data_IF_694791308175
#
_entry.id   IF_694791308175
#
_cell.length_a   1.000
_cell.length_b   1.000
_cell.length_c   1.000
_cell.angle_alpha   90.00
_cell.angle_beta   90.00
_cell.angle_gamma   90.00
#
_symmetry.space_group_name_H-M   'P 1'
#
loop_
_entity.id
_entity.type
_entity.pdbx_description
1 polymer ?
#
# COMPACT_ATOMS: atom_id res chain seq x y z
N UNK A 1 7.49 -6.18 26.95
CA UNK A 1 7.05 -7.23 26.02
C UNK A 1 5.95 -6.04 25.84
N UNK A 2 5.31 -5.48 24.18
CA UNK A 2 4.73 -4.66 23.78
C UNK A 2 3.02 -4.87 24.32
N UNK A 3 2.00 -4.25 24.62
CA UNK A 3 1.16 -4.20 24.94
C UNK A 3 -0.06 -4.74 23.66
N UNK A 4 -0.07 -3.81 22.75
CA UNK A 4 -0.81 -4.52 21.75
C UNK A 4 -0.05 -5.07 20.64
N UNK A 5 -0.34 -6.39 20.02
CA UNK A 5 0.00 -6.88 19.09
C UNK A 5 -0.56 -6.03 17.67
N UNK A 6 -1.07 -5.40 17.47
CA UNK A 6 -2.03 -4.61 15.96
C UNK A 6 -2.32 -3.00 16.75
N UNK A 7 -1.84 -2.17 16.02
CA UNK A 7 -2.46 -0.46 16.53
C UNK A 7 -2.97 -0.08 15.12
N UNK A 8 -4.43 0.27 14.93
CA UNK A 8 -4.57 0.96 13.92
C UNK A 8 -4.62 2.44 13.95
N UNK A 9 -3.57 3.43 13.09
CA UNK A 9 -3.89 4.77 13.45
C UNK A 9 -4.76 5.25 12.35
N UNK A 10 -5.69 6.35 12.33
CA UNK A 10 -6.45 6.47 12.01
C UNK A 10 -7.80 6.22 11.50
N UNK A 11 -8.66 5.24 12.76
CA UNK A 11 -9.30 4.34 12.40
C UNK A 11 -10.58 5.16 12.30
N UNK A 12 -10.76 6.33 12.63
CA UNK A 12 -12.70 6.84 12.16
C UNK A 12 -12.25 7.79 10.73
N UNK A 13 -11.42 7.77 9.96
CA UNK A 13 -11.30 7.88 8.37
C UNK A 13 -12.03 7.23 7.78
N UNK A 14 -11.89 7.22 6.37
CA UNK A 14 -13.50 6.58 5.47
C UNK A 14 -12.63 4.83 5.10
N UNK A 15 -11.77 4.93 4.88
CA UNK A 15 -10.70 3.39 5.10
C UNK A 15 -10.57 2.86 6.39
N UNK A 16 -10.40 3.41 7.49
CA UNK A 16 -10.42 3.53 8.75
C UNK A 16 -11.32 2.63 9.37
N UNK A 17 -12.59 3.02 9.06
CA UNK A 17 -13.61 2.73 9.21
C UNK A 17 -14.16 1.04 9.42
N UNK A 18 -13.87 1.03 7.30
CA UNK A 18 -13.99 -0.64 7.10
C UNK A 18 -12.69 -1.30 7.73
N UNK A 19 -11.96 -0.83 7.78
CA UNK A 19 -10.37 -1.68 8.39
C UNK A 19 -10.92 -1.80 10.08
N UNK A 20 -11.41 -1.00 10.58
CA UNK A 20 -12.20 -1.21 11.97
C UNK A 20 -12.72 -2.42 11.65
N UNK A 21 -13.88 -2.27 11.37
CA UNK A 21 -15.30 -3.41 11.38
C UNK A 21 -14.97 -4.50 10.78
N UNK A 22 -13.69 -4.63 9.93
CA UNK A 22 -13.39 -6.14 9.15
C UNK A 22 -12.75 -6.92 10.33
N UNK A 23 -11.69 -5.76 11.27
CA UNK A 23 -11.07 -6.45 12.02
C UNK A 23 -11.52 -6.73 13.80
N UNK A 24 -12.39 -6.19 13.81
CA UNK A 24 -13.16 -6.17 14.89
C UNK A 24 -14.20 -7.54 15.04
N UNK A 25 -14.67 -7.79 13.55
CA UNK A 25 -15.62 -8.74 13.18
C UNK A 25 -14.71 -10.22 13.44
N UNK A 26 -13.76 -9.61 12.38
CA UNK A 26 -12.66 -11.69 12.54
C UNK A 26 -11.61 -11.65 13.32
N UNK A 27 -11.07 -11.04 13.98
CA UNK A 27 -9.95 -10.97 15.04
C UNK A 27 -10.46 -11.56 16.49
N UNK A 28 -9.99 -12.71 17.06
CA UNK A 28 -9.84 -13.61 18.36
C UNK A 28 -10.53 -12.42 19.45
N UNK A 29 -11.31 -12.73 20.07
CA UNK A 29 -11.89 -12.16 21.15
C UNK A 29 -10.44 -11.43 22.07
N UNK A 30 -9.59 -12.47 22.16
CA UNK A 30 -8.38 -11.88 23.24
C UNK A 30 -7.08 -11.44 22.53
N UNK A 31 -7.55 -11.11 21.26
CA UNK A 31 -6.37 -10.34 20.71
C UNK A 31 -6.18 -9.09 21.50
N UNK A 32 -4.88 -8.56 21.13
CA UNK A 32 -4.97 -7.52 22.24
C UNK A 32 -4.43 -6.47 21.15
N UNK A 33 -5.53 -5.49 20.77
CA UNK A 33 -5.26 -4.42 20.11
C UNK A 33 -5.76 -3.49 20.07
N UNK A 34 -5.69 -1.86 19.55
CA UNK A 34 -6.35 -1.12 19.86
C UNK A 34 -6.46 -0.34 18.39
N UNK A 35 -7.04 0.85 18.40
CA UNK A 35 -7.31 1.59 17.54
C UNK A 35 -6.60 3.05 18.22
N UNK A 36 -6.15 4.28 17.22
CA UNK A 36 -5.50 5.32 17.52
C UNK A 36 -6.05 6.19 16.63
N UNK A 37 -5.98 7.81 17.21
CA UNK A 37 -6.29 8.84 16.71
C UNK A 37 -6.48 9.72 17.65
N UNK A 38 -6.22 11.01 17.21
CA UNK A 38 -6.52 12.67 17.88
C UNK A 38 -7.92 12.84 18.46
N UNK A 39 -9.05 12.15 18.22
CA UNK A 39 -10.15 12.51 18.84
C UNK A 39 -11.14 11.00 18.98
N UNK A 40 -10.81 10.78 21.19
CA UNK A 40 -11.15 9.85 21.35
C UNK A 40 -12.68 9.93 21.45
N UNK A 41 -13.70 10.85 21.47
CA UNK A 41 -15.26 10.47 21.44
C UNK A 41 -15.71 10.05 19.94
N UNK A 42 -14.90 10.39 18.62
CA UNK A 42 -14.98 9.72 17.62
C UNK A 42 -14.20 8.12 17.64
N UNK A 43 -13.85 7.81 18.56
CA UNK A 43 -13.54 6.25 18.31
C UNK A 43 -13.83 5.41 19.13
N UNK A 44 -15.03 6.28 20.51
CA UNK A 44 -16.09 5.88 21.53
C UNK A 44 -16.99 5.68 20.14
N UNK A 45 -17.43 6.18 19.85
CA UNK A 45 -18.72 6.48 18.81
C UNK A 45 -18.73 5.10 17.77
N UNK A 46 -17.16 5.30 17.03
CA UNK A 46 -16.96 4.16 15.84
C UNK A 46 -17.63 2.84 16.66
N UNK A 47 -16.98 2.72 17.88
CA UNK A 47 -16.64 0.92 18.58
C UNK A 47 -18.50 1.23 18.89
N UNK A 48 -18.64 2.40 19.84
CA UNK A 48 -20.30 1.96 20.22
C UNK A 48 -21.53 2.11 18.53
N UNK A 49 -21.14 2.51 17.53
CA UNK A 49 -21.86 2.34 16.04
C UNK A 49 -21.63 1.02 15.81
N UNK A 50 -20.86 -0.30 16.14
CA UNK A 50 -20.68 -1.65 15.97
C UNK A 50 -20.35 -2.34 17.05
N UNK A 51 -22.09 -2.81 17.37
CA UNK A 51 -22.03 -3.26 18.68
C UNK A 51 -21.72 -5.07 18.47
N UNK A 52 -21.76 -5.15 17.66
CA UNK A 52 -21.92 -7.12 17.14
C UNK A 52 -20.70 -7.07 16.07
N UNK A 53 -19.95 -6.87 17.31
CA UNK A 53 -17.94 -7.19 17.38
C UNK A 53 -17.21 -8.74 18.16
N UNK A 54 -16.43 -9.03 17.34
CA UNK A 54 -16.26 -10.58 18.16
C UNK A 54 -15.16 -9.62 19.05
N UNK A 55 -14.13 -9.21 18.57
CA UNK A 55 -12.84 -8.22 19.03
C UNK A 55 -13.15 -6.78 19.39
N UNK A 56 -13.04 -6.45 20.65
CA UNK A 56 -13.29 -5.01 21.44
C UNK A 56 -11.73 -4.34 21.14
N UNK A 57 -11.40 -3.02 20.73
CA UNK A 57 -10.25 -2.58 20.83
C UNK A 57 -9.75 -1.93 21.88
N UNK A 58 -8.34 -1.10 22.60
CA UNK A 58 -8.28 -0.41 23.54
C UNK A 58 -8.25 1.23 22.34
N UNK A 59 -8.43 2.78 23.41
CA UNK A 59 -8.51 3.32 22.49
C UNK A 59 -7.06 4.18 23.22
N UNK A 60 -6.37 4.96 22.32
CA UNK A 60 -5.26 5.52 22.41
C UNK A 60 -5.23 6.99 21.90
N UNK A 61 -5.31 8.02 22.24
CA UNK A 61 -4.91 9.41 21.97
C UNK A 61 -3.62 9.09 21.51
N UNK A 62 -3.37 9.85 19.84
CA UNK A 62 -2.24 10.16 18.72
C UNK A 62 -2.52 11.05 18.10
N UNK A 63 -1.03 11.68 18.04
CA UNK A 63 -1.32 12.65 16.94
C UNK A 63 0.43 12.96 15.90
N UNK A 64 -0.02 12.25 15.13
CA UNK A 64 1.17 11.83 13.93
C UNK A 64 1.86 13.40 13.77
N UNK A 65 1.93 14.54 14.36
CA UNK A 65 2.75 15.59 13.97
C UNK A 65 3.92 15.56 15.42
N UNK A 66 2.87 15.02 16.65
CA UNK A 66 3.55 15.32 17.94
C UNK A 66 4.77 13.69 18.16
N UNK A 67 5.87 13.98 18.49
CA UNK A 67 7.13 13.70 17.84
C UNK A 67 6.97 12.58 19.41
N UNK A 68 6.46 12.96 20.62
CA UNK A 68 6.35 12.10 21.91
C UNK A 68 5.25 11.30 21.92
N UNK A 69 4.05 11.96 21.54
CA UNK A 69 2.88 10.64 21.18
C UNK A 69 3.14 9.95 20.07
N UNK A 70 3.92 10.17 18.91
CA UNK A 70 4.07 9.02 17.78
C UNK A 70 5.02 7.96 18.56
N UNK A 71 6.30 8.43 19.58
CA UNK A 71 7.08 7.66 20.49
C UNK A 71 6.56 6.34 21.25
N UNK A 72 5.31 7.34 21.56
CA UNK A 72 4.20 6.61 23.10
C UNK A 72 3.33 5.55 22.26
N UNK A 73 3.05 5.81 20.92
CA UNK A 73 2.20 4.99 20.36
C UNK A 73 2.94 3.61 19.83
N UNK A 74 4.34 3.75 18.94
CA UNK A 74 4.91 2.94 18.15
C UNK A 74 5.97 1.47 19.60
N UNK A 75 5.94 2.49 20.06
CA UNK A 75 6.67 0.88 21.32
C UNK A 75 5.97 0.69 21.64
N UNK A 76 4.83 0.45 21.91
CA UNK A 76 3.68 -0.21 22.71
C UNK A 76 2.72 -0.85 21.77
N UNK A 77 2.99 -1.09 20.46
CA UNK A 77 2.68 -2.49 19.09
C UNK A 77 3.80 -2.66 18.72
N UNK A 78 3.55 -4.50 17.96
CA UNK A 78 4.01 -5.09 17.19
C UNK A 78 3.67 -4.67 15.57
N UNK A 79 2.38 -4.37 15.30
CA UNK A 79 2.35 -3.91 14.17
C UNK A 79 1.44 -2.67 13.99
N UNK A 80 1.78 -1.49 13.22
CA UNK A 80 1.40 -0.33 12.24
C UNK A 80 0.74 -0.28 11.87
N UNK A 81 -0.63 -0.36 11.57
CA UNK A 81 -1.76 0.40 10.56
C UNK A 81 -1.93 1.69 10.03
N UNK A 82 -1.23 2.40 9.40
CA UNK A 82 -1.57 3.81 9.44
C UNK A 82 -2.42 4.16 7.99
N UNK A 83 -3.35 4.40 8.77
CA UNK A 83 -4.47 4.79 7.93
C UNK A 83 -5.31 6.94 7.81
N UNK A 84 -4.02 7.33 8.72
CA UNK A 84 -4.01 8.73 8.45
C UNK A 84 -3.37 9.50 7.54
N UNK A 85 -3.53 9.71 6.32
CA UNK A 85 -2.78 10.47 4.99
C UNK A 85 -3.39 11.89 5.24
N UNK A 86 -2.68 12.31 4.49
CA UNK A 86 -1.59 12.52 3.75
C UNK A 86 0.28 12.24 3.79
N UNK A 87 0.32 10.51 3.58
CA UNK A 87 1.49 10.42 3.69
C UNK A 87 2.87 10.97 3.49
N UNK A 88 3.31 11.70 2.55
CA UNK A 88 4.28 12.02 2.66
C UNK A 88 4.02 13.41 3.41
N UNK A 89 3.33 13.84 3.97
CA UNK A 89 3.46 14.68 5.18
C UNK A 89 4.20 14.50 6.38
N UNK A 90 3.38 13.23 6.65
CA UNK A 90 3.26 12.75 8.41
C UNK A 90 4.36 11.19 8.34
N UNK A 91 4.50 10.56 7.25
CA UNK A 91 4.22 9.03 7.44
C UNK A 91 6.12 8.78 8.16
N UNK A 92 7.42 10.31 7.58
CA UNK A 92 8.22 9.94 7.80
C UNK A 92 9.19 9.65 9.45
N UNK A 93 8.22 10.29 10.41
CA UNK A 93 8.44 10.56 12.09
C UNK A 93 7.96 9.12 12.36
N UNK A 94 7.02 8.45 11.38
CA UNK A 94 6.36 6.79 11.77
C UNK A 94 7.78 5.62 11.43
N UNK A 95 8.06 5.92 10.13
CA UNK A 95 9.09 4.94 9.94
C UNK A 95 10.47 5.25 10.58
N UNK A 96 10.71 5.91 11.02
CA UNK A 96 11.93 6.20 11.56
C UNK A 96 11.65 5.28 12.96
N UNK A 97 10.71 5.94 13.70
CA UNK A 97 10.35 5.30 15.04
C UNK A 97 10.13 4.11 15.24
N UNK A 98 8.81 3.24 13.81
CA UNK A 98 8.78 1.93 13.55
C UNK A 98 10.28 0.86 13.47
N UNK A 99 11.36 1.71 13.26
CA UNK A 99 12.64 0.65 12.66
C UNK A 99 12.98 1.29 14.39
N UNK A 100 13.04 2.45 14.86
CA UNK A 100 13.44 2.52 16.52
C UNK A 100 13.01 1.75 17.54
N UNK A 101 11.91 1.21 17.28
CA UNK A 101 11.17 0.13 18.42
C UNK A 101 10.65 -0.77 17.74
N UNK A 102 11.61 -1.27 16.77
CA UNK A 102 10.97 -2.63 15.86
C UNK A 102 9.31 -2.73 16.01
N UNK A 103 9.03 -2.13 15.52
CA UNK A 103 7.15 -2.18 14.90
C UNK A 103 7.31 -2.24 13.40
N UNK A 104 6.61 -3.30 13.17
CA UNK A 104 6.46 -3.65 11.48
C UNK A 104 5.70 -2.38 11.20
N UNK A 105 5.21 -1.82 10.21
CA UNK A 105 4.79 -0.82 9.92
C UNK A 105 3.79 -0.89 8.61
N UNK A 106 2.45 -0.66 8.10
CA UNK A 106 2.04 -0.77 7.20
C UNK A 106 0.81 0.22 6.56
N UNK A 107 1.02 0.89 5.36
CA UNK A 107 0.12 2.22 5.51
C UNK A 107 -0.70 1.70 3.50
N UNK A 108 -1.27 2.52 3.06
CA UNK A 108 -2.06 2.45 1.69
C UNK A 108 -1.82 3.79 0.48
N UNK A 109 -0.31 4.11 1.23
CA UNK A 109 0.10 5.41 0.46
C UNK A 109 0.19 5.32 -1.02
N UNK A 110 -0.23 6.12 -1.81
CA UNK A 110 0.14 6.03 -3.61
C UNK A 110 1.17 6.77 -4.24
N UNK A 111 2.02 8.28 -2.92
CA UNK A 111 3.03 8.71 -3.27
C UNK A 111 4.19 8.17 -3.74
N UNK A 112 4.67 7.73 -5.12
CA UNK A 112 5.17 7.07 -5.51
C UNK A 112 7.11 7.32 -5.12
N UNK A 113 6.41 9.29 -5.12
CA UNK A 113 7.87 9.78 -4.63
C UNK A 113 8.80 9.46 -3.31
N UNK A 114 7.25 9.81 -2.63
CA UNK A 114 7.64 9.83 -1.38
C UNK A 114 8.15 8.27 -0.52
N UNK A 115 7.78 7.33 -1.12
CA UNK A 115 7.88 6.08 -1.32
C UNK A 115 9.32 5.50 -1.14
N UNK A 116 9.93 6.66 -2.27
CA UNK A 116 10.65 6.29 -2.90
C UNK A 116 11.93 6.87 -2.16
N UNK A 117 11.83 7.71 -1.56
CA UNK A 117 12.70 8.92 -1.07
C UNK A 117 12.78 7.86 0.71
N UNK A 118 11.99 7.18 1.05
CA UNK A 118 11.69 6.70 2.45
C UNK A 118 12.67 5.09 1.95
N UNK A 119 12.23 4.55 0.94
CA UNK A 119 13.55 3.94 0.95
C UNK A 119 14.74 3.87 0.67
N UNK A 120 15.10 4.94 -0.04
CA UNK A 120 16.51 5.35 0.00
C UNK A 120 16.99 5.81 1.48
N UNK A 121 16.83 6.23 2.32
CA UNK A 121 16.73 6.52 3.58
C UNK A 121 17.00 5.30 4.55
N UNK A 122 15.49 4.40 4.30
CA UNK A 122 15.32 3.52 5.88
C UNK A 122 15.26 2.13 5.35
N UNK A 123 15.50 1.73 4.07
CA UNK A 123 15.75 0.20 3.49
C UNK A 123 16.62 -0.76 4.40
N UNK A 124 17.52 -0.31 4.84
CA UNK A 124 19.15 -1.08 4.78
C UNK A 124 19.10 -0.60 6.45
N UNK A 125 18.68 0.08 7.30
CA UNK A 125 18.29 0.00 8.39
C UNK A 125 16.96 -1.00 9.40
N UNK A 126 16.01 -0.90 8.12
CA UNK A 126 15.09 -1.63 8.49
C UNK A 126 15.17 -3.16 8.18
N UNK A 127 16.14 -3.46 7.43
CA UNK A 127 16.39 -4.82 7.01
C UNK A 127 17.47 -5.05 7.90
N UNK A 128 18.22 -4.76 8.46
CA UNK A 128 19.48 -4.60 9.80
C UNK A 128 18.47 -5.30 10.86
N UNK A 129 17.81 -4.34 11.26
CA UNK A 129 16.52 -4.42 12.36
C UNK A 129 15.21 -5.46 12.70
N UNK A 130 15.33 -6.14 10.96
CA UNK A 130 14.21 -7.04 11.30
C UNK A 130 13.05 -6.61 10.76
N UNK A 131 12.37 -4.97 10.47
CA UNK A 131 11.62 -4.49 10.36
C UNK A 131 10.98 -4.58 9.08
N UNK A 132 9.44 -4.90 9.07
CA UNK A 132 8.57 -4.88 7.51
C UNK A 132 8.49 -3.48 7.53
N UNK A 133 8.87 -2.39 6.86
CA UNK A 133 7.87 -1.28 6.36
C UNK A 133 7.53 -1.58 4.74
N UNK A 134 6.65 -1.65 5.55
CA UNK A 134 5.07 -1.96 3.88
C UNK A 134 4.25 -0.83 3.65
N UNK A 135 4.79 0.33 2.99
CA UNK A 135 3.77 1.11 2.29
C UNK A 135 3.13 0.59 1.16
N UNK A 136 1.88 1.59 0.55
CA UNK A 136 0.97 0.79 -0.87
C UNK A 136 0.41 -0.11 -0.35
N UNK A 137 0.26 -1.07 0.70
CA UNK A 137 -0.63 -1.72 1.24
C UNK A 137 -2.06 -2.35 0.91
N UNK A 138 -2.81 -1.10 -0.15
CA UNK A 138 -3.86 -0.75 -0.62
C UNK A 138 -4.63 -2.01 -1.79
N UNK A 139 -5.69 -1.49 -1.62
CA UNK A 139 -6.40 -2.31 -3.03
C UNK A 139 -5.80 -1.72 -4.06
N UNK A 140 -5.13 -0.79 -4.63
CA UNK A 140 -4.48 -0.26 -5.88
C UNK A 140 -2.84 -0.74 -5.96
N UNK A 141 -2.73 -1.58 -5.32
CA UNK A 141 -1.54 -2.39 -5.29
C UNK A 141 -1.55 -3.92 -4.78
N UNK A 142 -1.97 -4.04 -3.84
CA UNK A 142 -1.70 -5.36 -2.91
C UNK A 142 -2.28 -6.72 -4.44
N UNK A 143 -3.76 -6.37 -4.74
CA UNK A 143 -4.41 -7.21 -5.66
C UNK A 143 -3.59 -7.46 -6.58
N UNK A 144 -2.83 -6.64 -7.60
CA UNK A 144 -2.03 -6.76 -8.63
C UNK A 144 -0.78 -7.30 -8.75
N UNK A 145 -0.11 -7.19 -7.07
CA UNK A 145 1.32 -7.74 -7.26
C UNK A 145 1.01 -8.64 -6.72
N UNK A 146 -0.01 -9.21 -5.68
CA UNK A 146 -0.14 -10.84 -5.61
C UNK A 146 -1.00 -11.70 -6.96
N UNK A 147 -1.62 -11.10 -7.30
CA UNK A 147 -1.86 -11.77 -8.36
C UNK A 147 -0.92 -12.05 -9.68
N UNK A 148 0.15 -10.97 -9.77
CA UNK A 148 0.97 -11.00 -10.36
C UNK A 148 2.00 -12.40 -9.71
N UNK A 149 2.58 -12.03 -8.58
CA UNK A 149 2.70 -13.20 -8.01
C UNK A 149 2.31 -14.93 -7.90
N UNK A 150 1.20 -14.97 -7.88
CA UNK A 150 0.54 -16.16 -7.89
C UNK A 150 0.23 -16.59 -9.43
N UNK A 151 0.36 -16.02 -10.66
CA UNK A 151 0.64 -16.42 -12.25
C UNK A 151 1.96 -16.50 -11.89
N UNK A 152 3.30 -16.06 -11.96
CA UNK A 152 4.27 -16.40 -11.71
C UNK A 152 4.81 -17.72 -11.34
N UNK A 153 4.36 -17.98 -9.85
CA UNK A 153 4.64 -19.43 -9.51
C UNK A 153 3.87 -20.05 -9.90
N UNK A 154 3.04 -20.16 -10.12
CA UNK A 154 1.88 -21.20 -11.05
C UNK A 154 2.78 -21.51 -12.54
N UNK A 155 3.04 -20.64 -13.23
CA UNK A 155 3.78 -20.71 -14.21
C UNK A 155 5.15 -21.59 -14.06
N UNK A 156 6.10 -20.97 -13.00
CA UNK A 156 7.26 -21.59 -12.74
C UNK A 156 6.37 -23.50 -12.30
N UNK A 157 5.98 -23.72 -11.11
CA UNK A 157 5.39 -24.75 -10.63
C UNK A 157 4.76 -25.70 -11.61
N UNK A 158 4.06 -25.27 -12.46
CA UNK A 158 3.43 -26.18 -13.19
C UNK A 158 3.55 -26.59 -14.98
N UNK A 159 4.60 -25.56 -14.98
CA UNK A 159 5.35 -25.33 -16.85
C UNK A 159 7.14 -25.42 -16.42
N UNK A 160 7.58 -25.16 -15.56
CA UNK A 160 8.65 -25.08 -15.59
C UNK A 160 9.38 -24.07 -16.47
N UNK A 161 8.36 -22.46 -16.95
CA UNK A 161 8.40 -21.60 -17.67
C UNK A 161 8.71 -20.65 -17.58
N UNK A 162 9.54 -19.57 -17.46
CA UNK A 162 9.66 -18.04 -17.27
C UNK A 162 8.54 -17.39 -17.66
N UNK A 163 7.91 -16.51 -17.23
CA UNK A 163 6.92 -15.42 -17.94
C UNK A 163 7.82 -14.00 -18.67
N UNK A 164 7.41 -13.54 -19.69
CA UNK A 164 8.15 -12.29 -20.06
C UNK A 164 7.11 -11.51 -20.26
N UNK A 165 5.60 -11.72 -20.22
CA UNK A 165 4.60 -10.94 -19.67
C UNK A 165 3.55 -10.99 -18.64
N UNK A 166 3.18 -10.06 -18.04
CA UNK A 166 1.52 -10.16 -17.52
C UNK A 166 0.74 -8.65 -18.02
N UNK A 167 0.06 -9.13 -18.44
CA UNK A 167 -1.40 -7.85 -18.60
C UNK A 167 -2.52 -8.45 -17.34
N UNK A 168 -2.80 -7.51 -16.77
CA UNK A 168 -3.98 -7.63 -15.99
C UNK A 168 -4.77 -6.35 -16.58
N UNK A 169 -6.06 -6.57 -16.51
CA UNK A 169 -7.16 -6.03 -17.39
C UNK A 169 -8.32 -6.34 -16.16
N UNK A 170 -8.90 -4.93 -15.48
CA UNK A 170 -9.86 -4.86 -14.62
C UNK A 170 -11.08 -4.24 -15.01
N UNK A 171 -12.43 -4.80 -14.91
CA UNK A 171 -13.07 -4.68 -15.18
C UNK A 171 -14.63 -4.12 -14.03
N UNK A 172 -14.78 -3.33 -14.50
CA UNK A 172 -16.09 -2.71 -13.32
C UNK A 172 -17.46 -3.07 -14.18
N UNK A 173 -17.92 -4.43 -13.98
CA UNK A 173 -19.05 -4.28 -14.25
C UNK A 173 -20.73 -3.72 -13.16
N UNK A 174 -20.33 -3.72 -12.51
CA UNK A 174 -21.39 -2.72 -11.49
C UNK A 174 -20.79 -2.22 -10.29
N UNK A 175 -20.43 -0.82 -10.18
CA UNK A 175 -20.61 -0.35 -8.84
C UNK A 175 -22.06 -0.57 -8.30
N UNK A 176 -22.98 -1.80 -7.54
CA UNK A 176 -23.78 -1.92 -7.74
C UNK A 176 -24.00 -1.48 -5.73
N UNK A 177 -24.99 -0.17 -6.09
CA UNK A 177 -25.28 0.08 -4.39
C UNK A 177 -24.27 0.94 -3.39
N UNK A 178 -23.36 1.58 -4.01
CA UNK A 178 -22.32 2.42 -3.84
C UNK A 178 -22.74 3.74 -3.72
N UNK A 179 -23.56 4.19 -3.01
CA UNK A 179 -24.22 5.09 -2.85
C UNK A 179 -23.17 6.42 -2.06
N UNK A 180 -22.25 6.07 -1.97
CA UNK A 180 -21.15 6.41 -1.32
C UNK A 180 -19.73 7.21 -1.78
N UNK A 181 -19.81 7.97 -2.88
CA UNK A 181 -18.90 8.52 -3.71
C UNK A 181 -18.05 9.24 -3.07
N UNK A 182 -17.36 9.30 -1.81
CA UNK A 182 -16.81 10.32 -1.13
C UNK A 182 -15.35 9.86 -1.06
N UNK A 183 -14.89 10.79 -2.09
CA UNK A 183 -13.47 10.73 -1.90
C UNK A 183 -12.52 11.17 -0.34
N UNK A 184 -12.12 10.76 -0.14
CA UNK A 184 -11.52 10.46 1.54
C UNK A 184 -10.53 11.84 1.50
N UNK A 185 -10.60 12.19 2.35
CA UNK A 185 -9.78 13.71 2.51
C UNK A 185 -8.45 13.60 2.60
N UNK A 186 -7.75 12.68 2.78
CA UNK A 186 -6.50 11.84 2.71
C UNK A 186 -6.06 11.74 1.22
N UNK A 187 -6.76 11.33 0.31
CA UNK A 187 -6.93 10.99 -1.12
C UNK A 187 -6.72 12.83 -1.88
N UNK A 188 -7.86 13.41 -1.38
CA UNK A 188 -7.81 14.96 -2.01
C UNK A 188 -6.51 15.29 -1.59
N UNK A 189 -5.94 15.15 -0.14
CA UNK A 189 -4.25 15.68 0.23
C UNK A 189 -3.52 14.81 -0.83
N UNK A 190 -3.15 14.00 -1.03
CA UNK A 190 -2.34 13.08 -1.50
C UNK A 190 -2.21 13.35 -3.24
N UNK A 191 -3.86 13.64 -4.01
CA UNK A 191 -3.61 14.19 -5.08
C UNK A 191 -3.03 15.37 -5.36
N UNK A 192 -3.11 16.38 -4.20
CA UNK A 192 -2.97 18.04 -4.31
C UNK A 192 -1.75 17.50 -3.95
N UNK A 193 -0.58 16.85 -3.48
CA UNK A 193 0.83 16.61 -3.24
C UNK A 193 1.71 16.27 -4.07
N UNK A 194 1.01 15.21 -5.17
CA UNK A 194 1.23 15.04 -6.38
C UNK A 194 1.42 15.76 -7.01
N UNK A 195 0.14 16.60 -7.33
CA UNK A 195 0.11 17.69 -8.32
C UNK A 195 1.03 19.28 -8.24
N UNK A 196 0.91 18.80 -6.75
CA UNK A 196 1.96 20.21 -5.97
C UNK A 196 3.59 20.04 -6.23
N UNK A 197 4.07 18.78 -6.32
CA UNK A 197 5.23 18.29 -6.44
C UNK A 197 6.07 18.69 -8.00
N UNK A 198 7.25 19.20 -7.16
CA UNK A 198 8.30 19.44 -8.28
C UNK A 198 8.84 17.79 -9.27
N UNK A 199 8.26 17.01 -9.02
CA UNK A 199 8.84 15.38 -9.47
C UNK A 199 7.92 15.20 -10.34
N UNK A 200 7.03 15.78 -11.14
CA UNK A 200 6.03 15.26 -11.91
C UNK A 200 6.78 14.14 -12.98
N UNK A 201 7.84 14.71 -13.24
CA UNK A 201 8.82 13.44 -14.07
C UNK A 201 8.93 11.87 -13.22
N UNK A 202 8.68 11.81 -11.70
CA UNK A 202 8.42 10.60 -11.09
C UNK A 202 7.60 10.00 -11.21
N UNK A 203 6.36 10.27 -12.19
CA UNK A 203 5.16 9.77 -12.79
C UNK A 203 5.37 8.69 -13.89
N UNK A 204 6.13 9.05 -14.72
CA UNK A 204 6.73 8.53 -16.09
C UNK A 204 8.02 7.50 -15.56
N UNK A 205 8.60 7.23 -14.65
CA UNK A 205 9.56 6.93 -14.40
C UNK A 205 9.15 5.50 -13.70
N UNK A 206 8.96 4.21 -14.07
CA UNK A 206 8.00 2.55 -13.62
C UNK A 206 9.27 1.96 -13.56
N UNK A 207 10.31 2.70 -12.95
CA UNK A 207 11.62 2.05 -12.47
C UNK A 207 12.04 2.69 -11.01
N UNK A 208 11.10 4.03 -10.58
CA UNK A 208 11.81 4.35 -9.67
C UNK A 208 11.67 4.05 -8.41
N UNK A 209 11.29 2.86 -8.16
CA UNK A 209 11.38 2.15 -6.56
C UNK A 209 12.59 1.19 -6.84
N UNK A 210 12.88 0.85 -7.92
CA UNK A 210 14.01 -0.12 -8.02
C UNK A 210 15.17 0.54 -7.22
N UNK A 211 16.65 0.20 -6.65
CA UNK A 211 17.74 0.77 -6.35
C UNK A 211 18.54 0.71 -7.88
N UNK A 212 18.72 1.95 -8.35
CA UNK A 212 20.05 2.77 -9.51
C UNK A 212 20.83 1.19 -9.83
N UNK A 213 21.03 0.63 -9.15
CA UNK A 213 21.75 -0.79 -10.27
C UNK A 213 20.87 -1.40 -10.72
N UNK A 214 19.48 -1.88 -9.98
CA UNK A 214 18.71 -2.60 -10.66
C UNK A 214 17.95 -2.30 -12.19
N UNK A 215 18.22 -0.56 -12.18
CA UNK A 215 17.68 -0.47 -13.66
C UNK A 215 18.82 0.16 -15.25
N UNK A 216 18.57 -0.94 -15.52
CA UNK A 216 19.45 -1.26 -17.31
C UNK A 216 18.30 -0.25 -18.18
N UNK A 217 17.94 0.20 -17.83
CA UNK A 217 16.88 1.11 -19.35
C UNK A 217 15.97 0.53 -19.65
N UNK A 218 16.42 -0.94 -19.48
CA UNK A 218 15.29 -1.97 -20.70
C UNK A 218 14.12 -2.31 -20.17
N UNK A 219 14.27 -2.21 -18.55
CA UNK A 219 13.06 -2.08 -17.41
C UNK A 219 12.03 -0.95 -17.32
N UNK A 220 12.40 0.33 -17.72
CA UNK A 220 11.77 1.29 -18.41
C UNK A 220 10.91 1.40 -19.50
N UNK A 221 11.85 0.98 -20.36
CA UNK A 221 10.96 0.61 -22.19
C UNK A 221 10.16 -0.21 -22.05
N UNK A 222 10.28 -1.27 -21.10
CA UNK A 222 9.15 -2.54 -21.43
C UNK A 222 7.90 -2.16 -20.50
N UNK A 223 8.43 -1.58 -19.62
CA UNK A 223 6.77 -0.75 -18.55
C UNK A 223 6.25 0.23 -18.64
N UNK A 224 6.30 0.89 -19.52
CA UNK A 224 5.59 2.03 -20.19
C UNK A 224 4.26 1.78 -19.36
N UNK A 225 3.94 3.12 -18.58
CA UNK A 225 2.09 3.42 -18.87
C UNK A 225 1.78 4.22 -19.98
N UNK A 226 0.47 3.62 -20.67
CA UNK A 226 -0.31 3.81 -21.49
C UNK A 226 -1.10 4.90 -21.11
N UNK A 227 -1.36 5.78 -21.57
CA UNK A 227 -2.87 6.35 -21.10
C UNK A 227 -3.52 6.58 -22.20
N UNK A 228 -3.40 6.81 -23.18
CA UNK A 228 -4.42 6.48 -24.28
C UNK A 228 -5.49 5.44 -24.38
N UNK A 229 -7.09 5.20 -24.54
CA UNK A 229 -7.55 4.28 -24.62
C UNK A 229 -7.14 3.44 -26.26
N UNK A 230 -7.55 2.36 -26.22
CA UNK A 230 -7.10 1.62 -26.79
C UNK A 230 -8.16 0.41 -27.22
N UNK A 231 -8.79 -0.33 -28.49
CA UNK A 231 -9.18 -1.45 -28.46
C UNK A 231 -7.84 -2.89 -28.29
N UNK A 232 -8.22 -3.60 -27.23
CA UNK A 232 -7.35 -4.73 -26.56
C UNK A 232 -8.17 -5.89 -27.18
N UNK A 233 -7.24 -6.58 -27.82
CA UNK A 233 -7.94 -7.95 -28.66
C UNK A 233 -8.23 -9.04 -27.73
N UNK A 234 -7.02 -9.01 -26.73
CA UNK A 234 -6.92 -10.60 -25.89
C UNK A 234 -8.70 -10.61 -25.05
N UNK A 235 -9.13 -8.97 -24.56
CA UNK A 235 -10.23 -9.05 -23.70
C UNK A 235 -11.47 -8.64 -24.70
N UNK A 236 -10.95 -8.60 -25.77
CA UNK A 236 -12.05 -8.07 -26.65
C UNK A 236 -13.26 -6.95 -26.45
N UNK A 237 -12.54 -5.78 -26.04
CA UNK A 237 -12.91 -4.65 -25.23
C UNK A 237 -11.73 -3.57 -25.46
N UNK A 238 -12.62 -2.20 -25.29
CA UNK A 238 -11.52 -0.95 -25.25
C UNK A 238 -11.08 -1.30 -23.69
N UNK A 239 -9.74 -0.86 -23.43
CA UNK A 239 -9.32 -0.56 -22.58
C UNK A 239 -8.20 0.80 -22.48
N UNK A 240 -8.02 1.62 -21.18
CA UNK A 240 -7.67 2.78 -20.79
C UNK A 240 -6.65 2.37 -19.81
N UNK A 241 -6.03 3.48 -19.57
CA UNK A 241 -5.29 3.51 -17.84
C UNK A 241 -5.64 3.20 -16.77
N UNK A 242 -5.52 2.52 -16.08
CA UNK A 242 -6.02 2.12 -14.81
C UNK A 242 -6.40 3.08 -13.92
N UNK A 243 -7.63 3.55 -13.59
CA UNK A 243 -8.00 4.87 -12.43
C UNK A 243 -8.40 4.16 -10.89
N UNK A 244 -7.75 5.37 -10.28
CA UNK A 244 -7.44 6.89 -10.71
C UNK A 244 -6.10 6.89 -10.80
N UNK A 245 -4.93 5.51 -10.42
CA UNK A 245 -3.60 6.13 -10.18
C UNK A 245 -2.99 5.10 -11.15
N UNK A 246 -2.78 5.30 -12.15
CA UNK A 246 -1.89 4.38 -13.68
C UNK A 246 -0.75 4.39 -13.24
N UNK A 247 -0.29 4.82 -12.10
CA UNK A 247 1.63 4.96 -12.52
C UNK A 247 1.63 4.18 -11.25
N UNK A 248 1.18 3.56 -10.54
CA UNK A 248 1.40 3.56 -8.94
C UNK A 248 1.54 1.55 -9.53
N UNK A 249 0.86 0.82 -9.71
CA UNK A 249 0.83 -0.74 -9.55
C UNK A 249 2.18 -0.99 -10.41
N UNK A 250 3.12 -0.52 -11.76
CA UNK A 250 4.17 -0.80 -12.43
C UNK A 250 5.65 -0.94 -11.01
N UNK A 251 5.51 0.31 -10.82
CA UNK A 251 6.85 0.44 -9.77
C UNK A 251 6.84 -0.74 -8.70
N UNK A 252 5.28 -0.71 -8.17
CA UNK A 252 5.52 -1.96 -7.18
C UNK A 252 5.41 -2.80 -7.56
N UNK A 253 5.38 -3.49 -8.57
CA UNK A 253 5.36 -4.82 -9.04
C UNK A 253 6.89 -5.25 -9.66
N UNK A 254 7.11 -4.21 -10.30
CA UNK A 254 9.10 -4.28 -10.72
C UNK A 254 10.01 -4.27 -8.88
N UNK A 255 9.61 -3.56 -7.99
CA UNK A 255 10.13 -3.48 -7.16
C UNK A 255 9.90 -4.46 -6.32
N UNK A 256 8.30 -5.81 -6.22
CA UNK A 256 8.43 -6.93 -6.11
C UNK A 256 8.84 -7.95 -6.33
N UNK A 257 9.52 -7.77 -7.63
CA UNK A 257 10.02 -8.81 -8.65
C UNK A 257 11.44 -8.68 -8.12
N UNK A 258 12.08 -7.54 -8.15
CA UNK A 258 13.47 -7.02 -7.91
C UNK A 258 13.79 -7.85 -6.24
N UNK A 259 13.27 -7.76 -5.17
CA UNK A 259 12.96 -8.27 -3.90
C UNK A 259 12.79 -9.84 -3.47
N UNK A 260 12.11 -10.56 -4.15
CA UNK A 260 11.52 -11.71 -4.66
C UNK A 260 12.72 -12.46 -5.24
N UNK A 261 13.54 -11.58 -6.47
CA UNK A 261 15.16 -12.12 -6.99
C UNK A 261 15.73 -12.74 -5.91
N UNK A 262 15.82 -11.63 -4.98
CA UNK A 262 16.64 -11.75 -4.25
C UNK A 262 16.92 -13.19 -2.83
N UNK A 263 15.44 -13.66 -2.78
CA UNK A 263 15.13 -15.21 -2.60
C UNK A 263 14.59 -16.03 -3.66
N UNK A 264 15.29 -15.84 -4.88
CA UNK A 264 15.25 -17.80 -5.30
C UNK A 264 13.43 -17.53 -6.25
N UNK A 265 12.92 -16.35 -6.07
CA UNK A 265 11.73 -16.17 -6.86
C UNK A 265 11.93 -15.25 -8.05
N UNK A 266 12.28 -15.30 -9.32
CA UNK A 266 12.76 -14.68 -10.19
C UNK A 266 11.39 -14.81 -11.65
N UNK A 267 11.39 -13.52 -11.54
CA UNK A 267 10.16 -12.92 -13.13
C UNK A 267 10.73 -13.31 -14.17
N UNK A 268 11.96 -13.45 -14.56
CA UNK A 268 12.37 -13.44 -15.22
C UNK A 268 13.53 -12.51 -16.30
N UNK A 269 14.13 -12.15 -16.87
CA UNK A 269 14.99 -11.24 -17.23
C UNK A 269 14.48 -10.36 -18.31
N UNK A 270 13.48 -11.14 -18.85
CA UNK A 270 12.41 -10.09 -20.19
C UNK A 270 11.33 -10.10 -19.54
N UNK A 271 10.89 -9.66 -18.08
CA UNK A 271 9.73 -9.27 -17.39
C UNK A 271 9.01 -8.46 -17.93
N UNK A 272 8.10 -8.09 -18.03
CA UNK A 272 7.05 -7.05 -18.12
C UNK A 272 5.83 -7.15 -17.80
N UNK A 273 5.26 -6.02 -17.29
CA UNK A 273 3.94 -5.70 -16.63
C UNK A 273 3.02 -4.57 -17.00
N UNK A 274 1.77 -4.68 -17.23
CA UNK A 274 0.79 -3.82 -17.62
C UNK A 274 -0.45 -3.93 -16.96
N UNK A 275 -1.14 -2.51 -16.13
CA UNK A 275 -2.76 -2.88 -15.87
C UNK A 275 -3.32 -1.80 -16.94
N UNK A 276 -4.65 -2.31 -17.19
CA UNK A 276 -6.00 -1.68 -17.59
C UNK A 276 -6.89 -1.77 -17.33
N UNK A 277 -7.68 -0.83 -17.32
CA UNK A 277 -9.24 -1.05 -17.35
C UNK A 277 -10.32 -1.10 -18.21
N UNK A 278 -11.47 -1.70 -18.60
CA UNK A 278 -11.96 -1.64 -19.53
C UNK A 278 -12.94 -0.42 -19.18
N UNK A 279 -13.03 0.37 -20.42
CA UNK A 279 -13.99 1.47 -20.15
C UNK A 279 -15.69 1.41 -21.45
#
# INVERSE_FOLDING_TARGET
LKTYRLVVLGATGVTGQNTFRHLAEHLPADFSWAIAGRNPDKMKKLVSDFPDRNSTPAYISADVVDRDSVDALIKNCDVLIHLAGPYATHSELLFEKCIEHRTHYVDIGGETFFIKRMIEKYHQAASDKKVILLPTAGYESVPFDLLTLLAITHLEGAYQEHCAKIKIVTSFHRLGGVRDNRISGGSIGTMRNILAGDDCNAFNDMACLLPPKADNGRVRDRNKVRYAARYDEDVQAFTGPLQPAPFLNVPVVLRSAHLLSQVGIDYGANFSYSDSMTM
#
